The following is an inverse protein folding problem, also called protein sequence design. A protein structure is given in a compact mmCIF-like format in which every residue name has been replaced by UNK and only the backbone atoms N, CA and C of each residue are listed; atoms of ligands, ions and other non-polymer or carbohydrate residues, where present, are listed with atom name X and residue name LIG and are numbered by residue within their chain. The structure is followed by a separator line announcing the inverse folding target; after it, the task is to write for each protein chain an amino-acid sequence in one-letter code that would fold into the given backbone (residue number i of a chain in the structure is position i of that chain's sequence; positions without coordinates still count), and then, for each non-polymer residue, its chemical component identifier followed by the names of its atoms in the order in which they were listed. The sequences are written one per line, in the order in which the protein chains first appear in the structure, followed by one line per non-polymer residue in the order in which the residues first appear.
data_IF_092761245634
#
_entry.id   IF_092761245634
#
_cell.length_a   1.000
_cell.length_b   1.000
_cell.length_c   1.000
_cell.angle_alpha   90.00
_cell.angle_beta   90.00
_cell.angle_gamma   90.00
#
_symmetry.space_group_name_H-M   'P 1'
#
loop_
_entity.id
_entity.type
_entity.pdbx_description
1 polymer ?
#
# COMPACT_ATOMS: atom_id res chain seq x y z
N UNK A 1 -25.33 -16.22 -6.76
CA UNK A 1 -24.81 -15.60 -5.04
C UNK A 1 -23.52 -15.39 -4.99
N UNK A 2 -22.79 -14.57 -4.42
CA UNK A 2 -21.58 -14.24 -4.29
C UNK A 2 -20.87 -15.15 -3.64
N UNK A 3 -19.70 -15.67 -3.62
CA UNK A 3 -19.05 -16.86 -2.08
C UNK A 3 -18.40 -15.59 -1.15
N UNK A 4 -18.72 -15.77 0.06
CA UNK A 4 -18.36 -14.76 1.35
C UNK A 4 -17.36 -15.44 2.00
N UNK A 5 -16.45 -14.11 2.67
CA UNK A 5 -15.17 -14.66 3.48
C UNK A 5 -15.71 -13.59 4.29
N UNK A 6 -15.20 -13.74 5.90
CA UNK A 6 -15.55 -13.20 6.97
C UNK A 6 -13.52 -12.95 8.03
N UNK A 7 -14.00 -11.95 7.78
CA UNK A 7 -12.27 -10.94 8.51
C UNK A 7 -12.86 -9.96 9.82
N UNK A 8 -12.15 -9.89 10.64
CA UNK A 8 -12.12 -8.42 11.52
C UNK A 8 -11.55 -7.38 10.87
N UNK A 9 -10.59 -7.41 10.18
CA UNK A 9 -10.25 -6.64 9.33
C UNK A 9 -10.08 -6.13 7.81
N UNK A 10 -10.77 -5.51 7.08
CA UNK A 10 -10.74 -5.68 5.28
C UNK A 10 -10.09 -4.57 5.32
N UNK A 11 -8.48 -4.62 4.28
CA UNK A 11 -7.98 -3.36 4.10
C UNK A 11 -8.11 -3.23 2.40
N UNK A 12 -8.51 -2.28 2.16
CA UNK A 12 -8.35 -1.77 0.37
C UNK A 12 -7.34 -1.30 -0.57
N UNK A 13 -6.17 -1.62 -0.25
CA UNK A 13 -4.95 -1.41 -1.53
C UNK A 13 -3.88 -1.51 -0.55
N UNK A 14 -2.96 -2.55 -1.49
CA UNK A 14 -1.71 -2.94 -0.98
C UNK A 14 -0.50 -1.81 -1.31
N UNK A 15 -0.95 -0.64 -1.02
CA UNK A 15 -0.32 0.72 -1.17
C UNK A 15 0.77 0.59 0.66
N UNK A 16 1.55 1.62 0.64
CA UNK A 16 2.38 1.48 2.22
C UNK A 16 1.29 1.85 2.91
N UNK A 17 0.20 2.60 2.55
CA UNK A 17 -0.43 3.42 3.80
C UNK A 17 -1.41 1.67 4.25
N UNK A 18 -1.95 1.11 3.14
CA UNK A 18 -2.71 -0.15 4.03
C UNK A 18 -1.69 -1.03 4.44
N UNK A 19 -0.61 -1.40 3.79
CA UNK A 19 0.83 -2.16 4.03
C UNK A 19 1.03 -2.22 5.85
N UNK A 20 1.34 -0.71 6.07
CA UNK A 20 1.51 -0.63 6.95
C UNK A 20 0.54 -0.65 8.43
N UNK A 21 -0.91 -0.37 7.84
CA UNK A 21 -2.36 -0.25 8.80
C UNK A 21 -2.24 -2.17 9.06
N UNK A 22 -2.01 -3.38 7.92
CA UNK A 22 -2.00 -4.05 8.08
C UNK A 22 -1.00 -5.46 9.03
N UNK A 23 0.66 -4.41 8.42
CA UNK A 23 1.56 -4.99 9.74
C UNK A 23 1.24 -4.67 11.21
N UNK A 24 0.67 -3.41 11.54
CA UNK A 24 0.88 -2.63 12.43
C UNK A 24 -0.34 -3.54 13.25
N UNK A 25 -1.15 -3.64 13.26
CA UNK A 25 -2.58 -4.69 13.34
C UNK A 25 -2.04 -5.86 13.87
N UNK A 26 -1.66 -6.36 13.35
CA UNK A 26 -0.58 -8.06 13.15
C UNK A 26 0.36 -7.86 14.39
N UNK A 27 0.76 -7.18 14.40
CA UNK A 27 1.92 -6.07 15.54
C UNK A 27 1.50 -6.61 16.99
N UNK A 28 0.19 -5.66 17.12
CA UNK A 28 -0.64 -5.22 18.13
C UNK A 28 -1.53 -7.05 18.51
N UNK A 29 -1.58 -7.31 17.94
CA UNK A 29 -2.46 -9.12 17.97
C UNK A 29 -2.52 -9.80 16.70
N UNK A 30 -1.63 -10.17 17.11
CA UNK A 30 -1.79 -11.91 16.36
C UNK A 30 -2.76 -12.19 15.75
N UNK A 31 -3.80 -12.57 16.60
CA UNK A 31 -4.82 -13.01 16.72
C UNK A 31 -6.08 -12.83 15.44
N UNK A 32 -5.61 -11.79 15.14
CA UNK A 32 -7.00 -10.54 14.44
C UNK A 32 -6.57 -11.63 13.05
N UNK A 33 -7.82 -11.83 12.51
CA UNK A 33 -7.85 -11.86 11.36
C UNK A 33 -8.15 -10.56 9.64
N UNK A 34 -7.21 -10.66 9.09
CA UNK A 34 -6.98 -9.33 8.37
C UNK A 34 -6.76 -9.39 7.12
N UNK A 35 -7.30 -9.22 5.96
CA UNK A 35 -7.90 -9.13 4.98
C UNK A 35 -7.04 -7.92 3.94
N UNK A 36 -6.05 -7.83 3.08
CA UNK A 36 -5.45 -6.64 1.92
C UNK A 36 -5.84 -7.49 1.10
N UNK A 37 -7.00 -6.77 0.34
CA UNK A 37 -6.80 -6.71 -1.17
C UNK A 37 -6.26 -5.33 -2.15
N UNK A 38 -5.55 -5.85 -3.05
CA UNK A 38 -5.21 -5.15 -3.98
C UNK A 38 -5.60 -5.19 -5.90
N UNK A 39 -6.03 -4.56 -6.29
CA UNK A 39 -6.23 -4.40 -7.25
C UNK A 39 -5.22 -4.65 -8.93
N UNK A 40 -3.79 -4.71 -8.41
CA UNK A 40 -3.11 -5.06 -9.07
C UNK A 40 -2.53 -6.13 -9.11
N UNK A 41 -1.68 -6.77 -10.35
CA UNK A 41 -1.50 -8.66 -10.29
C UNK A 41 -1.01 -8.55 -9.22
N UNK A 42 0.34 -7.84 -8.39
CA UNK A 42 1.07 -8.06 -7.91
C UNK A 42 1.21 -6.75 -6.71
N UNK A 43 1.45 -6.93 -5.39
CA UNK A 43 1.87 -5.49 -4.50
C UNK A 43 3.02 -4.78 -4.68
N UNK A 44 2.51 -3.34 -5.60
CA UNK A 44 3.68 -2.38 -6.05
C UNK A 44 3.23 -2.48 -7.67
N UNK A 45 2.59 -2.78 -8.24
CA UNK A 45 2.24 -2.74 -9.77
C UNK A 45 2.27 -1.43 -10.16
N UNK A 46 1.28 -1.02 -9.43
CA UNK A 46 0.18 0.17 -10.01
C UNK A 46 1.31 1.74 -9.22
N UNK A 47 2.78 1.47 -8.37
CA UNK A 47 3.39 2.47 -7.77
C UNK A 47 4.52 3.22 -8.55
N UNK A 48 4.54 4.26 -8.68
CA UNK A 48 5.56 5.01 -9.54
C UNK A 48 6.89 4.77 -8.51
N UNK A 49 7.56 4.47 -9.09
CA UNK A 49 8.97 4.14 -8.70
C UNK A 49 9.73 5.77 -8.71
N UNK A 50 10.86 5.88 -7.90
CA UNK A 50 11.52 7.19 -7.65
C UNK A 50 10.91 7.88 -6.28
N UNK A 51 11.38 7.54 -5.27
CA UNK A 51 10.63 8.65 -4.30
C UNK A 51 11.56 8.80 -2.97
N UNK A 52 11.51 10.33 -2.37
CA UNK A 52 12.61 9.92 -1.28
C UNK A 52 11.87 10.07 -0.34
N UNK A 53 12.15 8.72 0.71
CA UNK A 53 11.36 8.63 1.85
C UNK A 53 12.07 8.91 3.37
N UNK A 54 11.40 9.54 4.17
CA UNK A 54 11.74 9.62 5.66
C UNK A 54 11.88 8.46 6.36
N UNK A 55 12.80 7.42 6.86
CA UNK A 55 12.59 6.19 7.17
C UNK A 55 11.88 5.96 8.47
N UNK A 56 10.98 7.48 9.26
CA UNK A 56 10.74 7.24 10.69
C UNK A 56 9.76 6.06 10.69
N UNK A 57 8.72 6.21 9.35
CA UNK A 57 7.27 5.40 9.68
C UNK A 57 8.08 3.39 9.70
N UNK A 58 9.44 3.50 8.66
CA UNK A 58 9.72 1.92 8.57
C UNK A 58 10.27 1.35 9.43
N UNK A 59 11.56 2.64 10.56
CA UNK A 59 12.16 2.19 11.36
C UNK A 59 10.95 1.91 12.82
N UNK A 60 9.72 2.40 12.70
CA UNK A 60 8.41 2.45 13.71
C UNK A 60 7.63 1.35 13.75
N UNK A 61 7.91 0.59 12.13
CA UNK A 61 7.34 -0.69 12.05
C UNK A 61 8.46 -1.86 12.54
N UNK A 62 9.82 -1.76 11.86
CA UNK A 62 10.85 -2.90 11.91
C UNK A 62 11.64 -1.82 12.69
N UNK A 63 12.09 -1.90 13.62
CA UNK A 63 13.45 -1.59 13.85
C UNK A 63 14.87 -1.37 13.70
N UNK A 64 14.81 -3.16 12.92
CA UNK A 64 16.07 -3.63 12.44
C UNK A 64 15.44 -4.02 10.80
N UNK A 65 15.36 -2.89 10.27
CA UNK A 65 15.02 -3.08 8.91
C UNK A 65 15.57 -3.07 7.89
N UNK A 66 16.75 -2.89 8.30
CA UNK A 66 17.97 -2.92 7.55
C UNK A 66 18.64 -4.18 7.46
N UNK A 67 18.62 -5.05 8.94
CA UNK A 67 19.12 -6.53 8.88
C UNK A 67 18.34 -7.24 8.23
N UNK A 68 16.83 -7.02 8.23
CA UNK A 68 15.62 -7.79 7.16
C UNK A 68 15.67 -7.58 5.89
N UNK A 69 16.49 -6.59 5.36
CA UNK A 69 16.95 -6.64 4.11
C UNK A 69 15.55 -5.69 3.41
N UNK A 70 15.44 -4.31 4.18
CA UNK A 70 14.52 -3.35 3.43
C UNK A 70 14.95 -2.36 2.59
N UNK A 71 14.75 -2.48 1.22
CA UNK A 71 14.96 -1.23 0.34
C UNK A 71 15.00 -0.21 0.09
N UNK A 72 15.84 0.13 1.47
CA UNK A 72 16.46 1.92 1.43
C UNK A 72 17.98 1.91 1.41
N UNK A 73 18.72 1.60 0.60
CA UNK A 73 20.01 1.56 0.19
C UNK A 73 20.79 2.93 -0.14
N UNK A 74 20.04 3.43 -0.61
CA UNK A 74 20.44 5.03 -1.18
C UNK A 74 20.03 6.25 -0.47
N UNK A 75 21.12 6.28 0.89
CA UNK A 75 21.27 7.59 1.20
C UNK A 75 21.17 8.70 0.73
N UNK A 76 20.23 9.62 0.85
CA UNK A 76 20.64 10.75 0.09
C UNK A 76 21.96 11.65 0.69
N UNK A 77 22.43 12.18 0.21
CA UNK A 77 24.14 13.06 0.32
C UNK A 77 23.58 14.07 0.36
N UNK A 78 22.55 14.59 -0.82
CA UNK A 78 22.77 16.39 -1.27
C UNK A 78 21.42 16.73 -1.58
N UNK A 79 20.99 17.79 -1.17
CA UNK A 79 19.91 18.74 -1.80
C UNK A 79 20.54 19.72 -2.46
N UNK A 80 19.38 20.19 -3.68
CA UNK A 80 20.04 21.07 -4.30
C UNK A 80 18.25 21.27 -5.08
N UNK A 81 18.18 22.78 -4.85
CA UNK A 81 17.29 23.49 -5.21
C UNK A 81 17.35 24.28 -6.45
N UNK A 82 17.01 24.99 -7.12
CA UNK A 82 17.02 25.52 -8.46
C UNK A 82 15.64 26.01 -9.05
N UNK A 83 16.06 27.52 -9.18
CA UNK A 83 14.90 27.71 -10.11
C UNK A 83 15.86 28.21 -11.46
N UNK A 84 14.43 27.80 -12.19
CA UNK A 84 14.56 27.98 -13.35
C UNK A 84 14.16 28.95 -14.63
N UNK A 85 15.33 29.55 -15.22
CA UNK A 85 14.68 30.68 -15.80
C UNK A 85 14.66 30.22 -17.53
N UNK A 86 14.29 31.71 -18.55
CA UNK A 86 14.93 31.08 -19.87
C UNK A 86 15.67 31.35 -20.39
N UNK A 87 16.76 32.02 -19.75
CA UNK A 87 17.74 32.01 -19.71
C UNK A 87 19.20 31.53 -18.93
N UNK A 88 18.88 30.52 -17.99
CA UNK A 88 19.60 29.48 -17.29
C UNK A 88 18.57 29.61 -15.81
N UNK A 89 19.60 29.06 -15.14
CA UNK A 89 19.34 28.86 -13.77
C UNK A 89 19.84 29.42 -12.77
N UNK A 90 19.15 29.49 -11.12
CA UNK A 90 19.79 30.29 -9.84
C UNK A 90 19.77 29.27 -8.97
N UNK A 91 20.50 28.84 -8.38
CA UNK A 91 20.66 27.64 -6.83
C UNK A 91 19.85 28.52 -6.09
N UNK A 92 19.01 28.13 -4.87
CA UNK A 92 18.62 28.54 -4.05
C UNK A 92 19.18 28.23 -2.65
N UNK A 93 19.86 29.05 -1.43
CA UNK A 93 20.33 28.41 -1.05
C UNK A 93 19.76 27.15 0.28
N UNK A 94 20.18 26.04 0.54
CA UNK A 94 19.35 24.89 1.13
C UNK A 94 19.17 25.28 2.21
N UNK A 95 19.78 26.32 3.46
CA UNK A 95 20.06 26.03 4.51
C UNK A 95 18.58 27.64 4.85
N UNK A 96 18.04 28.47 3.71
CA UNK A 96 16.90 28.82 3.93
C UNK A 96 15.55 28.21 3.66
N UNK A 97 15.68 26.80 2.98
CA UNK A 97 14.39 26.97 2.92
C UNK A 97 14.08 26.18 3.43
N UNK A 98 12.53 25.73 4.22
CA UNK A 98 11.62 24.87 4.74
C UNK A 98 11.72 23.81 5.60
N UNK A 99 12.14 22.81 6.54
CA UNK A 99 12.41 21.62 6.63
C UNK A 99 12.16 20.60 5.79
N UNK A 100 10.68 20.96 4.77
CA UNK A 100 10.30 19.42 4.25
C UNK A 100 10.86 19.20 3.61
N UNK A 101 12.26 20.53 2.39
CA UNK A 101 12.73 20.54 1.52
C UNK A 101 14.14 19.95 2.31
N UNK A 102 14.18 19.49 3.12
CA UNK A 102 15.80 19.31 3.60
C UNK A 102 15.65 17.56 3.52
N UNK A 103 16.58 16.51 2.80
CA UNK A 103 16.35 15.57 2.75
C UNK A 103 17.18 14.85 3.47
N UNK A 104 18.15 15.12 4.24
CA UNK A 104 19.07 14.33 5.09
C UNK A 104 18.38 13.50 6.33
N UNK A 105 19.22 12.16 5.67
CA UNK A 105 18.74 11.42 6.84
C UNK A 105 17.81 10.38 5.87
N UNK A 106 17.25 10.93 4.95
CA UNK A 106 16.08 10.11 4.13
C UNK A 106 16.85 9.45 2.94
N UNK A 107 16.24 8.40 2.36
CA UNK A 107 16.71 7.56 1.40
C UNK A 107 16.01 7.59 -0.17
N UNK A 108 16.48 7.67 -1.19
CA UNK A 108 16.19 7.68 -2.39
C UNK A 108 15.86 6.31 -2.64
N UNK A 109 14.46 5.65 -2.86
CA UNK A 109 13.78 4.55 -2.83
C UNK A 109 13.33 4.57 -4.36
N UNK A 110 12.95 3.27 -4.61
CA UNK A 110 11.95 2.49 -5.33
C UNK A 110 10.67 2.17 -4.57
N UNK A 111 9.35 2.61 -4.22
CA UNK A 111 8.52 3.02 -3.81
C UNK A 111 7.64 1.45 -3.86
N UNK A 112 7.83 1.18 -5.03
CA UNK A 112 6.79 -0.36 -5.62
C UNK A 112 8.05 -1.59 -5.01
N UNK A 113 9.52 -0.99 -4.96
CA UNK A 113 10.26 -2.12 -4.14
C UNK A 113 9.73 -2.28 -2.28
N UNK A 114 9.60 -1.09 -2.08
CA UNK A 114 9.42 -1.39 -0.48
C UNK A 114 8.03 -1.62 -0.38
N UNK A 115 6.92 -1.55 -1.10
CA UNK A 115 5.42 -1.92 -0.72
C UNK A 115 5.96 -3.78 -1.23
N UNK A 116 6.57 -4.29 -2.08
CA UNK A 116 6.69 -5.42 -2.05
C UNK A 116 7.55 -6.14 -0.87
N UNK A 117 8.53 -5.77 -0.21
CA UNK A 117 9.13 -6.31 0.77
C UNK A 117 7.73 -5.73 1.84
N UNK A 118 7.31 -4.49 2.03
CA UNK A 118 6.40 -5.11 3.07
C UNK A 118 5.18 -5.60 2.82
N UNK A 119 5.12 -6.06 1.46
CA UNK A 119 3.95 -7.09 1.67
C UNK A 119 4.45 -8.72 2.07
N UNK A 120 5.44 -9.01 1.39
CA UNK A 120 6.30 -10.16 2.14
C UNK A 120 6.54 -9.73 3.79
N UNK A 121 6.15 -8.96 4.18
CA UNK A 121 5.96 -9.21 6.01
C UNK A 121 4.83 -8.98 6.26
N UNK A 122 3.93 -8.59 5.62
CA UNK A 122 2.46 -8.80 5.96
C UNK A 122 2.23 -10.25 5.51
N UNK A 123 2.70 -10.89 4.86
CA UNK A 123 1.81 -12.24 4.83
C UNK A 123 2.86 -12.86 5.85
N UNK A 124 4.06 -12.81 5.82
CA UNK A 124 4.76 -13.60 7.01
C UNK A 124 4.33 -13.34 8.52
N UNK A 125 3.51 -12.02 8.64
CA UNK A 125 2.34 -12.18 9.78
C UNK A 125 1.34 -12.63 10.16
N UNK A 126 1.40 -13.06 8.94
CA UNK A 126 -0.22 -13.91 8.99
C UNK A 126 -1.22 -12.90 8.38
N UNK A 127 -0.85 -11.67 7.27
CA UNK A 127 -2.09 -11.02 6.48
C UNK A 127 -2.32 -12.00 5.23
N UNK A 128 -3.58 -11.97 5.31
CA UNK A 128 -4.33 -12.42 3.85
C UNK A 128 -3.94 -11.51 3.03
N UNK A 129 -3.09 -11.40 2.08
CA UNK A 129 -3.09 -10.55 0.72
C UNK A 129 -3.78 -10.67 -0.72
N UNK A 130 -4.29 -10.49 -0.88
CA UNK A 130 -4.96 -10.98 -2.39
C UNK A 130 -4.81 -9.73 -3.85
N UNK A 131 -3.25 -9.89 -3.97
CA UNK A 131 -3.37 -9.03 -5.50
C UNK A 131 -4.25 -9.94 -6.46
N UNK A 132 -4.96 -8.81 -7.45
CA UNK A 132 -5.64 -9.19 -8.39
C UNK A 132 -7.42 -8.76 -8.30
N UNK A 133 -7.57 -8.46 -7.09
CA UNK A 133 -9.15 -8.19 -6.23
C UNK A 133 -8.88 -6.79 -6.00
N UNK A 134 -10.26 -5.85 -6.94
CA UNK A 134 -10.29 -4.79 -7.17
C UNK A 134 -11.58 -4.62 -5.67
N UNK A 135 -11.58 -3.86 -4.70
CA UNK A 135 -12.35 -3.26 -4.01
C UNK A 135 -13.83 -2.93 -4.96
N UNK A 136 -14.88 -2.87 -5.20
CA UNK A 136 -15.76 -2.67 -6.17
C UNK A 136 -17.15 -1.67 -5.54
N UNK A 137 -17.31 -2.28 -4.78
CA UNK A 137 -18.53 -1.82 -3.82
C UNK A 137 -18.38 -2.15 -2.11
N UNK A 138 -18.75 -0.99 -1.53
CA UNK A 138 -19.14 -1.14 -0.11
C UNK A 138 -20.91 -1.58 0.48
N UNK A 139 -20.40 -2.43 1.09
CA UNK A 139 -21.69 -2.93 1.86
C UNK A 139 -22.20 -2.63 3.08
N UNK A 140 -23.68 -2.56 3.25
CA UNK A 140 -24.30 -2.23 4.30
C UNK A 140 -25.25 -3.17 5.16
N UNK A 141 -24.95 -2.71 6.21
CA UNK A 141 -26.17 -3.26 7.05
C UNK A 141 -27.70 -2.85 6.29
N UNK A 142 -28.75 -3.37 7.36
CA UNK A 142 -30.03 -2.82 7.65
C UNK A 142 -30.26 -1.38 8.27
N UNK A 143 -28.84 -1.24 9.20
CA UNK A 143 -28.65 -0.17 10.04
C UNK A 143 -28.05 0.99 9.24
N UNK A 144 -27.61 0.96 8.31
CA UNK A 144 -26.45 1.67 7.55
C UNK A 144 -24.97 1.63 7.78
N UNK A 145 -24.37 0.66 8.84
CA UNK A 145 -23.35 0.61 9.15
C UNK A 145 -22.25 -0.52 7.94
N UNK A 146 -21.40 -0.02 7.79
CA UNK A 146 -20.35 -0.94 6.85
C UNK A 146 -20.34 -2.56 7.33
N UNK A 147 -21.00 -3.21 6.58
CA UNK A 147 -20.25 -4.51 6.94
C UNK A 147 -19.63 -5.45 6.04
N UNK A 148 -19.02 -4.40 4.99
CA UNK A 148 -18.15 -5.45 4.29
C UNK A 148 -17.95 -4.45 2.84
N UNK A 149 -17.06 -5.36 1.73
CA UNK A 149 -16.78 -4.90 0.56
C UNK A 149 -16.96 -6.41 -0.45
N UNK A 150 -17.41 -5.62 -2.05
CA UNK A 150 -17.58 -6.53 -2.60
C UNK A 150 -16.27 -6.32 -3.56
N UNK A 151 -15.96 -7.43 -3.88
CA UNK A 151 -15.10 -7.63 -5.35
C UNK A 151 -15.67 -7.29 -6.53
N UNK A 152 -14.93 -6.71 -7.48
CA UNK A 152 -15.44 -6.44 -8.91
C UNK A 152 -15.37 -8.61 -9.50
N UNK A 153 -16.07 -8.00 -10.34
CA UNK A 153 -16.00 -9.22 -11.14
C UNK A 153 -14.89 -9.57 -12.05
N UNK A 154 -14.26 -10.74 -12.32
CA UNK A 154 -12.96 -10.96 -13.00
C UNK A 154 -13.34 -11.77 -14.51
N UNK A 155 -12.39 -11.06 -15.48
CA UNK A 155 -12.74 -12.24 -16.98
C UNK A 155 -14.03 -11.43 -17.71
N UNK A 156 -14.00 -10.04 -17.04
CA UNK A 156 -15.11 -9.39 -18.16
C UNK A 156 -14.48 -8.70 -19.51
N UNK A 157 -15.64 -8.89 -20.67
CA UNK A 157 -14.52 -8.07 -21.51
C UNK A 157 -14.71 -7.12 -21.91
N UNK A 158 -14.01 -6.10 -23.13
CA UNK A 158 -14.25 -4.53 -22.92
C UNK A 158 -15.23 -3.94 -23.06
N UNK A 159 -16.67 -4.59 -23.53
CA UNK A 159 -17.34 -4.36 -23.34
C UNK A 159 -18.68 -3.93 -22.02
N UNK A 160 -18.06 -4.81 -20.99
CA UNK A 160 -18.40 -4.99 -19.75
C UNK A 160 -19.47 -6.48 -19.79
N UNK A 161 -19.38 -7.48 -20.73
CA UNK A 161 -19.93 -8.68 -20.93
C UNK A 161 -18.68 -9.62 -20.06
N UNK A 162 -19.80 -10.83 -19.46
CA UNK A 162 -18.96 -11.81 -19.02
C UNK A 162 -18.25 -12.69 -20.36
N UNK A 163 -16.67 -12.81 -20.19
CA UNK A 163 -15.38 -13.42 -21.10
C UNK A 163 -15.65 -15.15 -20.43
N UNK A 164 -14.71 -15.51 -20.93
CA UNK A 164 -14.64 -17.23 -20.89
C UNK A 164 -13.95 -17.68 -19.94
N UNK A 165 -13.75 -16.39 -19.16
CA UNK A 165 -13.03 -16.34 -17.79
C UNK A 165 -13.41 -15.70 -16.99
N UNK A 166 -15.15 -15.22 -16.78
CA UNK A 166 -15.48 -14.92 -15.83
C UNK A 166 -15.81 -15.46 -14.52
N UNK A 167 -15.32 -14.58 -13.51
CA UNK A 167 -15.70 -15.32 -12.39
C UNK A 167 -16.41 -13.93 -11.43
N UNK A 168 -17.57 -14.49 -11.01
CA UNK A 168 -18.06 -13.23 -9.80
C UNK A 168 -17.22 -12.73 -8.94
N UNK A 169 -17.41 -11.56 -8.80
CA UNK A 169 -16.67 -10.84 -7.32
C UNK A 169 -17.47 -11.31 -6.12
N UNK A 170 -16.38 -11.68 -4.96
CA UNK A 170 -16.55 -11.98 -4.07
C UNK A 170 -16.89 -10.98 -2.86
N UNK A 171 -17.58 -11.68 -1.81
CA UNK A 171 -18.37 -10.67 -0.74
C UNK A 171 -16.81 -10.60 0.43
N UNK A 172 -16.65 -9.24 0.85
CA UNK A 172 -15.77 -9.92 2.07
C UNK A 172 -16.20 -9.30 3.17
N UNK A 173 -17.10 -9.76 4.58
CA UNK A 173 -18.20 -9.63 5.25
C UNK A 173 -17.01 -9.20 6.64
N UNK A 174 -17.32 -8.31 7.63
CA UNK A 174 -16.73 -7.74 8.84
C UNK A 174 -17.09 -8.83 9.79
N UNK A 175 -16.61 -9.68 10.29
CA UNK A 175 -17.28 -10.30 11.65
C UNK A 175 -17.65 -9.19 12.92
N UNK A 176 -18.94 -9.31 13.24
CA UNK A 176 -19.69 -8.19 13.88
C UNK A 176 -19.70 -8.88 15.13
N UNK A 177 -18.81 -8.57 15.91
CA UNK A 177 -18.71 -8.82 17.28
C UNK A 177 -20.13 -7.84 18.46
#
# INVERSE_FOLDING_TARGET
MRESMEFDVVIVGGGPAGLAAAIRLKQIDAGINVCLIEKGSEIGAHILSGAVMDPRAITELFPDWQAQGAPLETAVSRDRMTFLTRHGFVDLPVFALPSCFKNHGNYIISLGQVCRWLGTQAEALGVEVYPGFAGAEVLYDENGAVRGIATGDMGLTRNGQPGPGHQPGMELSLIHI
#
